data_IF_613829937445
#
_entry.id   IF_613829937445
#
_cell.length_a   1.000
_cell.length_b   1.000
_cell.length_c   1.000
_cell.angle_alpha   90.00
_cell.angle_beta   90.00
_cell.angle_gamma   90.00
#
_symmetry.space_group_name_H-M   'P 1'
#
loop_
_entity.id
_entity.type
_entity.pdbx_description
1 polymer ?
#
# COMPACT_ATOMS: atom_id res chain seq x y z
N UNK A 1 -0.16 -18.04 -6.27
CA UNK A 1 -1.72 -17.79 -6.40
C UNK A 1 -1.88 -16.02 -6.09
N UNK A 2 -3.03 -15.80 -6.75
CA UNK A 2 -3.12 -14.63 -6.48
C UNK A 2 -3.39 -13.82 -5.36
N UNK A 3 -3.10 -12.91 -4.79
CA UNK A 3 -3.30 -12.04 -3.27
C UNK A 3 -4.18 -10.93 -3.59
N UNK A 4 -3.82 -10.13 -4.27
CA UNK A 4 -4.79 -8.92 -4.64
C UNK A 4 -5.03 -9.32 -6.33
N UNK A 5 -6.42 -9.38 -6.61
CA UNK A 5 -6.48 -9.76 -8.26
C UNK A 5 -6.40 -9.33 -9.57
N UNK A 6 -5.08 -9.72 -10.08
CA UNK A 6 -4.76 -8.59 -11.05
C UNK A 6 -3.46 -7.97 -10.88
N UNK A 7 -3.39 -7.65 -9.69
CA UNK A 7 -2.13 -6.76 -8.86
C UNK A 7 -1.28 -7.31 -8.77
N UNK A 8 -1.48 -7.99 -7.56
CA UNK A 8 -0.44 -8.76 -6.83
C UNK A 8 -0.20 -10.33 -6.63
N UNK A 9 0.27 -10.97 -6.36
CA UNK A 9 0.65 -12.81 -6.43
C UNK A 9 1.08 -12.71 -5.07
N UNK A 10 0.92 -14.35 -4.42
CA UNK A 10 1.91 -14.35 -3.09
C UNK A 10 3.12 -14.75 -3.62
N UNK A 11 4.06 -14.65 -2.93
CA UNK A 11 5.80 -14.89 -3.32
C UNK A 11 6.32 -13.63 -4.25
N UNK A 12 5.44 -12.03 -4.77
CA UNK A 12 5.87 -11.04 -4.62
C UNK A 12 5.60 -9.80 -4.02
N UNK A 13 6.38 -8.53 -4.70
CA UNK A 13 6.67 -7.55 -3.72
C UNK A 13 5.66 -6.52 -4.06
N UNK A 14 5.55 -5.71 -3.28
CA UNK A 14 4.79 -4.36 -3.78
C UNK A 14 5.42 -3.27 -2.75
N UNK A 15 5.43 -1.99 -3.28
CA UNK A 15 5.65 -0.75 -2.98
C UNK A 15 4.79 -0.40 -2.99
N UNK A 16 4.29 0.21 -1.86
CA UNK A 16 3.39 1.71 -1.95
C UNK A 16 4.29 3.24 -1.40
N UNK A 17 4.44 4.17 -2.83
CA UNK A 17 5.14 5.37 -2.68
C UNK A 17 3.89 6.37 -2.35
N UNK A 18 4.65 7.54 -1.76
CA UNK A 18 3.40 8.49 -1.65
C UNK A 18 3.98 9.81 -0.93
N UNK A 19 3.82 11.12 -0.95
CA UNK A 19 4.07 11.48 0.07
C UNK A 19 4.24 11.44 1.78
N UNK A 20 4.65 12.23 2.29
CA UNK A 20 4.43 11.83 3.83
C UNK A 20 2.76 12.65 4.10
N UNK A 21 2.06 11.84 4.94
CA UNK A 21 0.58 12.05 5.79
C UNK A 21 -0.21 12.32 4.15
N UNK A 22 0.01 11.17 3.19
CA UNK A 22 -0.83 10.73 2.12
C UNK A 22 -1.46 9.75 2.31
N UNK A 23 -1.53 9.18 3.31
CA UNK A 23 -2.59 7.92 4.03
C UNK A 23 -1.79 6.74 3.37
N UNK A 24 -0.71 6.49 3.35
CA UNK A 24 -0.31 5.38 2.96
C UNK A 24 -0.49 3.99 4.51
N UNK A 25 -0.37 4.40 5.65
CA UNK A 25 -0.56 3.73 6.40
C UNK A 25 -2.06 3.04 6.24
N UNK A 26 -2.96 4.21 6.29
CA UNK A 26 -4.50 3.53 6.01
C UNK A 26 -4.69 2.85 4.82
N UNK A 27 -3.82 3.14 3.71
CA UNK A 27 -4.35 2.51 2.65
C UNK A 27 -3.82 0.72 3.14
N UNK A 28 -2.63 0.47 3.69
CA UNK A 28 -2.38 -0.56 4.12
C UNK A 28 -2.99 -1.38 5.11
N UNK A 29 -3.44 -0.53 6.42
CA UNK A 29 -4.30 -1.64 6.78
C UNK A 29 -5.93 -1.96 6.23
N UNK A 30 -6.23 -1.10 5.37
CA UNK A 30 -7.42 -1.40 4.51
C UNK A 30 -7.04 -2.41 3.99
N UNK A 31 -5.74 -2.85 3.39
CA UNK A 31 -5.42 -4.03 2.81
C UNK A 31 -5.70 -5.05 3.57
N UNK A 32 -5.12 -5.10 4.88
CA UNK A 32 -5.26 -6.26 5.52
C UNK A 32 -6.55 -6.52 6.18
N UNK A 33 -7.53 -5.58 6.29
CA UNK A 33 -8.74 -5.65 6.53
C UNK A 33 -9.59 -6.07 5.18
N UNK A 34 -9.03 -6.21 4.23
CA UNK A 34 -9.77 -6.66 2.99
C UNK A 34 -9.29 -7.56 2.66
N UNK A 35 -8.13 -8.55 2.91
CA UNK A 35 -7.41 -9.56 2.85
C UNK A 35 -8.17 -10.49 4.18
N UNK A 36 -7.97 -10.16 5.16
CA UNK A 36 -8.10 -10.55 6.16
C UNK A 36 -9.97 -11.39 5.96
N UNK A 37 -10.29 -10.22 5.63
CA UNK A 37 -12.39 -10.50 5.42
C UNK A 37 -12.44 -11.00 4.19
N UNK A 38 -11.75 -10.80 3.33
CA UNK A 38 -11.66 -11.87 1.54
C UNK A 38 -12.70 -11.24 1.22
N UNK A 39 -12.39 -9.27 1.09
CA UNK A 39 -13.44 -8.21 0.32
C UNK A 39 -12.90 -7.62 -0.98
N UNK A 40 -13.22 -6.58 -1.37
CA UNK A 40 -12.25 -5.66 -2.28
C UNK A 40 -11.28 -4.60 -1.64
N UNK A 41 -10.24 -4.39 -1.95
CA UNK A 41 -9.55 -3.60 -1.99
C UNK A 41 -9.15 -2.56 -3.04
N UNK A 42 -9.58 -1.08 -2.96
CA UNK A 42 -9.31 -0.59 -3.84
C UNK A 42 -10.34 -1.02 -5.64
N UNK A 43 -11.22 -1.75 -4.78
CA UNK A 43 -11.78 -2.26 -6.23
C UNK A 43 -11.60 -3.57 -6.83
N UNK A 44 -10.14 -4.12 -6.04
CA UNK A 44 -9.55 -5.06 -6.71
C UNK A 44 -9.86 -6.43 -5.98
N UNK A 45 -10.72 -7.66 -5.85
CA UNK A 45 -10.68 -8.53 -5.20
C UNK A 45 -9.43 -8.92 -4.52
N UNK A 46 -9.74 -9.52 -3.14
CA UNK A 46 -8.10 -9.68 -2.15
C UNK A 46 -8.51 -11.09 -1.92
N UNK A 47 -7.90 -12.32 -1.94
CA UNK A 47 -8.17 -13.81 -1.31
C UNK A 47 -7.82 -13.56 0.34
N UNK A 48 -8.90 -14.46 0.57
CA UNK A 48 -8.92 -14.34 2.60
C UNK A 48 -7.35 -14.76 2.44
N UNK A 49 -7.29 -14.56 3.97
CA UNK A 49 -6.07 -15.19 4.72
C UNK A 49 -5.54 -14.58 5.66
N UNK A 50 -4.59 -14.97 6.25
CA UNK A 50 -3.40 -14.75 7.37
C UNK A 50 -2.36 -13.70 6.73
N UNK A 51 -2.57 -12.55 7.68
CA UNK A 51 -1.87 -11.90 7.44
C UNK A 51 -1.10 -11.12 8.81
N UNK A 52 -0.02 -10.90 8.52
CA UNK A 52 1.66 -10.34 9.34
C UNK A 52 1.82 -8.24 9.21
N UNK A 53 1.29 -7.73 9.89
CA UNK A 53 1.06 -5.98 10.07
C UNK A 53 2.44 -6.12 11.06
N UNK A 54 3.28 -5.57 10.61
CA UNK A 54 4.81 -5.38 11.53
C UNK A 54 4.53 -3.63 11.47
N UNK A 55 4.13 -2.49 12.46
CA UNK A 55 4.02 -1.68 12.99
C UNK A 55 5.51 -1.04 13.10
N UNK A 56 6.05 -0.04 12.68
CA UNK A 56 7.40 0.23 12.95
C UNK A 56 7.24 1.87 13.44
N UNK A 57 5.98 2.08 13.30
CA UNK A 57 6.19 3.66 13.50
C UNK A 57 5.31 4.39 14.92
N UNK A 58 3.63 3.51 14.77
CA UNK A 58 2.63 3.75 15.63
C UNK A 58 2.86 3.20 17.19
N UNK A 59 2.95 3.90 18.29
CA UNK A 59 2.04 3.16 19.39
C UNK A 59 1.15 2.06 19.33
N UNK A 60 0.83 1.21 20.03
CA UNK A 60 -0.10 0.29 20.05
C UNK A 60 -1.38 0.59 20.20
N UNK A 61 -1.63 1.54 20.68
CA UNK A 61 -3.16 1.80 20.91
C UNK A 61 -3.32 2.50 19.77
N UNK A 62 -2.36 3.31 18.99
CA UNK A 62 -2.88 4.10 18.10
C UNK A 62 -3.06 3.08 16.76
N UNK A 63 -2.25 1.78 16.63
CA UNK A 63 -2.17 1.14 15.36
C UNK A 63 -3.49 0.51 15.70
N UNK A 64 -4.08 0.42 16.57
CA UNK A 64 -5.10 -0.43 17.05
C UNK A 64 -6.78 0.13 16.70
N UNK A 65 -6.58 1.96 17.43
CA UNK A 65 -7.33 2.78 16.78
C UNK A 65 -7.59 2.59 15.40
N UNK A 66 -6.34 2.96 14.38
CA UNK A 66 -6.90 3.19 13.08
C UNK A 66 -7.32 1.65 12.37
N UNK A 67 -7.42 0.50 12.92
CA UNK A 67 -7.77 -0.86 12.64
C UNK A 67 -8.88 -1.00 13.13
N UNK A 68 -9.56 -0.07 14.02
CA UNK A 68 -11.14 0.22 14.29
C UNK A 68 -11.50 1.01 13.28
N UNK A 69 -10.91 2.28 13.19
CA UNK A 69 -11.53 3.36 12.13
C UNK A 69 -11.75 2.99 10.71
N UNK A 70 -10.67 2.00 10.35
CA UNK A 70 -10.68 1.50 9.26
C UNK A 70 -12.00 0.21 8.89
N UNK A 71 -12.16 -0.71 9.62
CA UNK A 71 -13.38 -1.72 9.70
C UNK A 71 -14.56 -0.49 10.33
N UNK A 72 -15.23 0.35 10.74
CA UNK A 72 -16.00 1.49 10.65
C UNK A 72 -15.86 1.92 9.15
N UNK A 73 -15.13 2.01 8.86
CA UNK A 73 -15.07 2.98 8.02
C UNK A 73 -15.64 1.64 6.06
N UNK A 74 -15.08 1.02 6.39
CA UNK A 74 -15.63 0.05 5.20
C UNK A 74 -16.92 -1.30 5.46
N UNK A 75 -17.84 -0.69 6.68
CA UNK A 75 -18.84 -1.10 7.37
C UNK A 75 -18.31 -2.03 7.38
N UNK A 76 -17.84 -2.74 7.86
CA UNK A 76 -17.19 -4.38 7.80
C UNK A 76 -17.21 -4.62 9.44
N UNK A 77 -17.98 -5.85 9.90
CA UNK A 77 -18.10 -6.26 10.79
C UNK A 77 -16.83 -7.45 11.28
N UNK A 78 -16.00 -7.12 12.00
CA UNK A 78 -14.60 -8.18 12.58
C UNK A 78 -14.55 -9.09 12.53
N UNK A 79 -14.85 -9.85 11.90
CA UNK A 79 -15.32 -11.52 11.85
C UNK A 79 -14.39 -12.47 11.57
N UNK A 80 -13.18 -12.16 10.83
CA UNK A 80 -11.79 -12.76 11.08
C UNK A 80 -10.13 -11.83 11.71
N UNK A 81 -10.59 -11.30 12.85
CA UNK A 81 -9.12 -10.50 13.56
C UNK A 81 -8.20 -11.83 13.89
N UNK A 82 -8.64 -13.13 14.22
CA UNK A 82 -7.63 -13.59 14.29
C UNK A 82 -6.85 -14.12 13.10
N UNK A 83 -6.96 -13.50 11.56
CA UNK A 83 -6.22 -13.66 10.53
C UNK A 83 -5.52 -12.34 10.00
N UNK A 84 -5.44 -11.87 11.24
CA UNK A 84 -4.44 -10.44 11.48
C UNK A 84 -3.69 -10.24 12.77
N UNK A 85 -2.05 -10.33 12.39
CA UNK A 85 -1.40 -10.57 13.43
C UNK A 85 -0.23 -9.12 13.47
N UNK A 86 -0.33 -8.70 14.70
CA UNK A 86 0.15 -7.34 14.38
C UNK A 86 1.02 -7.36 15.55
N UNK A 87 2.56 -6.93 14.67
CA UNK A 87 3.81 -6.38 15.34
C UNK A 87 4.28 -5.05 15.92
N UNK A 88 4.30 -5.16 16.74
CA UNK A 88 3.84 -3.04 17.58
C UNK A 88 6.17 -3.30 17.89
N UNK A 89 6.49 -3.12 17.18
CA UNK A 89 8.06 -2.57 16.99
C UNK A 89 8.22 -0.97 16.83
N UNK A 90 7.78 -0.38 17.25
CA UNK A 90 8.22 0.98 17.57
C UNK A 90 9.25 1.47 18.33
N UNK A 91 10.13 1.57 18.62
CA UNK A 91 11.48 1.78 19.61
C UNK A 91 12.36 0.56 19.68
N UNK A 92 11.89 -0.54 19.01
CA UNK A 92 12.53 -1.86 18.59
C UNK A 92 12.41 -2.37 17.38
N UNK A 93 12.35 -1.24 16.76
CA UNK A 93 12.97 -1.93 14.73
C UNK A 93 14.79 -2.16 14.85
N UNK A 94 14.99 -3.19 14.20
CA UNK A 94 16.10 -3.62 13.62
C UNK A 94 16.04 -3.48 12.19
N UNK A 95 17.79 -3.65 11.79
CA UNK A 95 17.63 -3.64 10.60
C UNK A 95 17.03 -4.42 9.70
N UNK A 96 16.68 -4.26 8.27
CA UNK A 96 16.10 -5.44 7.51
C UNK A 96 16.60 -6.73 7.59
N UNK A 97 18.06 -6.71 7.26
CA UNK A 97 19.10 -8.05 7.54
C UNK A 97 18.69 -8.74 8.96
N UNK A 98 18.50 -7.72 9.51
CA UNK A 98 18.49 -8.31 11.13
C UNK A 98 16.91 -9.27 11.64
N UNK A 99 16.02 -8.33 10.78
CA UNK A 99 14.25 -8.47 10.76
C UNK A 99 13.56 -9.77 9.88
N UNK A 100 14.54 -9.51 8.84
CA UNK A 100 13.94 -10.81 8.10
C UNK A 100 14.54 -12.38 8.34
N UNK A 101 15.68 -12.51 9.08
CA UNK A 101 15.55 -13.82 9.96
C UNK A 101 14.81 -14.31 10.85
N UNK A 102 14.19 -13.49 11.84
CA UNK A 102 13.19 -13.08 12.75
C UNK A 102 11.33 -13.15 12.26
N UNK A 103 11.54 -12.86 11.19
CA UNK A 103 9.93 -12.64 10.82
C UNK A 103 9.98 -14.04 9.83
N UNK A 104 11.06 -14.98 9.41
CA UNK A 104 11.07 -15.93 8.55
C UNK A 104 10.96 -17.20 9.66
N UNK A 105 11.63 -16.79 10.68
CA UNK A 105 11.59 -18.03 12.19
C UNK A 105 10.07 -17.66 12.42
N UNK A 106 9.62 -16.80 12.70
CA UNK A 106 8.35 -16.54 13.65
C UNK A 106 7.33 -17.04 12.80
N UNK A 107 7.09 -16.43 11.72
CA UNK A 107 5.88 -16.79 10.29
C UNK A 107 5.94 -17.71 9.65
N UNK A 108 7.33 -18.99 9.61
CA UNK A 108 6.83 -19.99 8.98
C UNK A 108 6.17 -20.87 9.30
N UNK A 109 5.16 -20.83 10.95
CA UNK A 109 4.34 -21.89 11.48
C UNK A 109 3.19 -21.28 11.45
N UNK A 110 2.87 -20.09 11.00
CA UNK A 110 1.39 -19.61 10.68
C UNK A 110 0.91 -19.18 9.42
N UNK A 111 1.56 -19.93 8.58
CA UNK A 111 0.76 -19.33 7.31
C UNK A 111 -0.26 -18.39 6.73
N UNK A 112 0.81 -16.97 7.00
CA UNK A 112 0.80 -15.96 6.42
C UNK A 112 0.59 -15.85 4.68
N UNK A 113 -0.17 -15.24 4.46
CA UNK A 113 -0.68 -15.40 2.79
C UNK A 113 0.29 -13.77 2.31
N UNK A 114 0.27 -12.87 3.51
CA UNK A 114 0.94 -11.52 3.34
C UNK A 114 1.86 -11.02 4.44
N UNK A 115 2.97 -10.80 4.03
CA UNK A 115 3.48 -9.77 5.46
C UNK A 115 3.66 -8.15 5.18
N UNK A 116 3.18 -7.42 5.53
CA UNK A 116 2.86 -5.81 5.42
C UNK A 116 3.89 -5.25 6.05
N UNK A 117 5.01 -4.11 5.86
CA UNK A 117 6.19 -3.42 6.79
C UNK A 117 6.17 -1.99 6.44
N UNK A 118 5.26 -1.13 7.68
CA UNK A 118 4.54 -0.13 7.92
C UNK A 118 5.55 1.24 9.04
N UNK A 119 6.51 1.72 8.35
CA UNK A 119 7.39 2.25 6.85
C UNK A 119 8.39 1.95 7.00
N UNK A 120 8.84 1.71 6.18
CA UNK A 120 10.26 0.45 6.07
C UNK A 120 11.53 1.91 5.95
N UNK A 121 11.78 2.72 5.99
CA UNK A 121 12.63 3.61 6.32
C UNK A 121 12.79 3.60 8.08
N UNK A 122 12.38 2.98 8.42
CA UNK A 122 12.82 2.52 9.70
C UNK A 122 13.38 1.42 10.12
N UNK A 123 14.49 0.29 8.74
CA UNK A 123 14.61 -0.86 8.90
C UNK A 123 15.49 -0.75 7.61
N UNK A 124 15.43 0.31 6.92
CA UNK A 124 16.48 0.59 6.02
C UNK A 124 18.16 1.38 7.10
N UNK A 125 19.26 0.63 6.01
CA UNK A 125 20.16 1.26 6.59
C UNK A 125 21.31 1.35 5.77
N UNK A 126 22.00 2.28 5.92
CA UNK A 126 23.11 3.04 4.54
C UNK A 126 22.05 3.94 3.55
N UNK A 127 23.31 4.43 2.70
CA UNK A 127 22.64 5.10 1.99
C UNK A 127 21.84 4.75 0.43
N UNK A 128 20.71 4.96 0.56
CA UNK A 128 19.02 4.93 0.36
C UNK A 128 19.17 5.33 -1.58
N UNK A 129 20.60 6.03 -1.70
CA UNK A 129 21.24 6.26 -3.06
C UNK A 129 22.17 5.48 -3.39
N UNK A 130 22.71 4.65 -2.43
CA UNK A 130 23.72 3.92 -3.30
C UNK A 130 22.87 2.71 -3.70
N UNK A 131 23.29 1.99 -5.60
CA UNK A 131 22.15 1.15 -5.73
C UNK A 131 22.61 -0.23 -5.33
N UNK A 132 23.64 -0.62 -5.03
CA UNK A 132 24.19 -1.65 -4.41
C UNK A 132 23.62 -2.32 -2.75
N UNK A 133 23.25 -1.01 -2.20
CA UNK A 133 23.10 -1.39 -1.15
C UNK A 133 21.90 -1.42 -0.57
N UNK A 134 21.33 -0.55 -1.77
CA UNK A 134 19.42 -1.43 -1.87
C UNK A 134 19.12 -2.33 -2.39
N UNK A 135 19.88 -2.23 -3.58
CA UNK A 135 19.78 -4.32 -4.30
C UNK A 135 20.13 -5.08 -2.75
N UNK A 136 20.93 -4.72 -2.15
CA UNK A 136 21.20 -5.81 -1.03
C UNK A 136 19.70 -5.49 0.36
N UNK A 137 19.04 -4.46 0.53
CA UNK A 137 18.02 -4.22 1.11
C UNK A 137 16.63 -5.04 0.77
N UNK A 138 16.71 -4.81 -1.02
CA UNK A 138 15.73 -5.76 -1.33
C UNK A 138 15.64 -6.86 -1.11
N UNK A 139 16.74 -7.49 -1.78
CA UNK A 139 17.10 -9.06 -1.70
C UNK A 139 16.34 -9.44 -0.01
N UNK A 140 16.81 -8.92 1.05
CA UNK A 140 15.85 -9.13 2.04
C UNK A 140 14.58 -9.31 2.25
N UNK A 141 13.75 -8.76 1.34
CA UNK A 141 12.56 -9.27 0.69
C UNK A 141 11.96 -10.29 -0.13
N UNK A 142 12.85 -10.45 -0.49
CA UNK A 142 12.66 -11.62 -1.83
C UNK A 142 13.26 -13.25 -0.87
N UNK A 143 13.91 -13.17 0.54
CA UNK A 143 14.05 -14.11 0.95
C UNK A 143 12.56 -14.22 1.98
N UNK A 144 12.33 -12.87 2.31
CA UNK A 144 11.05 -13.19 2.78
C UNK A 144 9.70 -14.47 2.02
N UNK A 145 9.70 -13.45 1.26
CA UNK A 145 8.64 -13.51 -0.01
C UNK A 145 8.81 -15.66 -0.05
N UNK A 146 10.76 -15.67 -0.31
CA UNK A 146 10.56 -17.37 -0.74
C UNK A 146 10.67 -18.53 0.42
N UNK A 147 10.60 -17.97 1.55
CA UNK A 147 11.35 -18.81 2.46
C UNK A 147 9.55 -18.96 2.91
N UNK A 148 8.74 -17.74 2.97
CA UNK A 148 7.34 -18.13 3.50
C UNK A 148 5.68 -18.34 2.47
N UNK A 149 6.46 -18.01 0.86
CA UNK A 149 5.59 -18.43 0.01
C UNK A 149 4.69 -17.11 0.14
N UNK A 150 4.95 -15.95 0.85
CA UNK A 150 3.68 -15.62 0.88
C UNK A 150 4.36 -13.91 0.47
N UNK A 151 3.13 -12.65 -0.20
CA UNK A 151 3.61 -11.49 -0.48
C UNK A 151 4.29 -10.67 0.29
N UNK A 152 5.00 -9.87 0.02
CA UNK A 152 5.47 -8.81 1.06
C UNK A 152 5.04 -7.39 0.58
N UNK A 153 4.25 -6.54 1.31
CA UNK A 153 3.86 -5.11 0.94
C UNK A 153 4.97 -3.85 2.20
N UNK A 154 5.00 -3.06 0.84
CA UNK A 154 5.76 -2.40 1.81
C UNK A 154 5.66 -0.22 1.50
N UNK A 155 5.50 0.26 2.45
CA UNK A 155 5.18 1.93 2.01
C UNK A 155 6.59 2.39 2.20
N UNK A 156 6.71 3.66 1.40
CA UNK A 156 8.05 4.61 1.36
C UNK A 156 7.51 5.72 0.52
N UNK A 157 8.00 7.32 1.30
CA UNK A 157 7.69 8.10 0.95
C UNK A 157 8.34 8.62 -0.44
N UNK A 158 7.85 9.59 -1.20
CA UNK A 158 8.48 9.84 -2.03
C UNK A 158 9.89 10.64 -2.23
N UNK A 159 10.48 10.75 -3.07
CA UNK A 159 11.84 11.34 -3.24
C UNK A 159 11.59 13.09 -2.70
N UNK A 160 12.42 13.93 -2.26
CA UNK A 160 12.57 15.29 -1.62
C UNK A 160 12.55 15.93 -3.10
N UNK A 161 11.60 17.12 -3.41
CA UNK A 161 11.29 17.80 -4.56
C UNK A 161 10.18 17.89 -4.86
N UNK A 162 10.25 18.70 -6.50
CA UNK A 162 8.96 18.71 -7.19
C UNK A 162 8.36 17.23 -7.51
N UNK A 163 7.49 16.64 -7.78
CA UNK A 163 6.81 15.53 -8.03
C UNK A 163 5.80 15.49 -9.30
N UNK A 164 5.53 17.08 -9.89
CA UNK A 164 4.94 16.72 -10.73
C UNK A 164 4.68 16.07 -11.70
N UNK A 165 6.28 16.50 -12.69
CA UNK A 165 6.47 15.99 -13.90
C UNK A 165 7.17 14.21 -14.01
N UNK A 166 7.15 14.02 -13.14
CA UNK A 166 8.28 12.60 -12.94
C UNK A 166 7.45 11.65 -12.52
N UNK A 167 7.24 10.68 -13.44
CA UNK A 167 6.72 8.90 -13.52
C UNK A 167 6.86 8.98 -11.95
N UNK A 168 5.82 7.93 -12.32
CA UNK A 168 5.60 6.82 -10.42
C UNK A 168 6.67 6.63 -10.17
N UNK A 169 7.47 5.77 -10.95
CA UNK A 169 8.51 4.84 -10.82
C UNK A 169 9.68 5.48 -10.40
N UNK A 170 9.67 6.88 -10.74
CA UNK A 170 10.76 8.09 -10.64
C UNK A 170 10.43 8.97 -8.99
N UNK A 171 9.32 8.81 -8.72
CA UNK A 171 8.91 9.69 -7.32
C UNK A 171 9.37 8.92 -6.17
N UNK A 172 9.59 7.87 -5.73
CA UNK A 172 9.59 6.67 -4.74
C UNK A 172 11.20 7.14 -4.33
N UNK A 173 11.42 7.34 -3.48
CA UNK A 173 12.89 7.87 -2.62
C UNK A 173 13.50 6.47 -2.98
N UNK A 174 14.70 7.42 -2.79
CA UNK A 174 16.23 6.50 -3.30
C UNK A 174 16.90 6.10 -4.25
N UNK A 175 17.50 4.79 -4.64
CA UNK A 175 17.86 4.94 -6.05
C UNK A 175 17.23 4.02 -6.80
N UNK A 176 17.40 3.94 -8.25
CA UNK A 176 16.44 3.60 -9.04
C UNK A 176 16.25 2.17 -8.80
N UNK A 177 17.00 1.68 -8.43
CA UNK A 177 16.77 0.15 -8.07
C UNK A 177 15.60 -0.17 -7.05
N UNK A 178 15.33 0.82 -6.23
CA UNK A 178 14.15 -0.19 -5.26
C UNK A 178 13.24 0.77 -5.53
N UNK A 179 12.95 1.59 -6.60
CA UNK A 179 12.02 1.67 -7.65
C UNK A 179 11.03 0.64 -8.65
N UNK A 180 12.24 -0.02 -8.54
CA UNK A 180 12.24 -1.18 -9.86
C UNK A 180 12.09 -2.38 -9.30
N UNK A 181 12.64 -2.45 -8.30
CA UNK A 181 12.79 -3.84 -7.76
C UNK A 181 11.25 -4.59 -6.95
N UNK A 182 9.98 -3.93 -6.89
CA UNK A 182 9.13 -4.64 -6.43
C UNK A 182 8.12 -5.07 -8.03
N UNK A 183 7.25 -6.47 -7.83
CA UNK A 183 6.55 -6.63 -9.01
C UNK A 183 5.87 -5.71 -8.83
N UNK A 184 5.06 -4.76 -7.98
CA UNK A 184 4.31 -4.04 -8.30
C UNK A 184 4.22 -2.81 -7.75
N UNK A 185 3.85 -1.14 -7.78
CA UNK A 185 4.14 -0.23 -7.35
C UNK A 185 2.59 0.84 -7.58
N UNK A 186 2.22 0.60 -6.03
CA UNK A 186 1.04 2.13 -6.27
C UNK A 186 1.53 3.37 -5.87
N UNK A 187 1.41 4.23 -6.50
CA UNK A 187 2.01 5.36 -6.30
C UNK A 187 0.71 6.31 -6.18
N UNK A 188 0.94 7.09 -4.62
CA UNK A 188 -0.45 7.70 -3.99
C UNK A 188 0.03 9.33 -4.43
N UNK A 189 -0.55 9.92 -4.91
CA UNK A 189 -0.67 11.18 -5.54
C UNK A 189 -1.54 11.88 -5.33
N UNK A 190 -1.66 13.54 -4.49
CA UNK A 190 -2.37 14.67 -4.32
C UNK A 190 -3.02 15.13 -5.58
N UNK A 191 -3.87 14.59 -5.78
CA UNK A 191 -5.17 15.46 -7.16
C UNK A 191 -4.73 17.20 -6.37
N UNK A 192 -4.24 17.83 -8.17
CA UNK A 192 -4.30 18.92 -8.11
C UNK A 192 -5.97 19.62 -8.84
N UNK A 193 -6.67 19.95 -7.17
CA UNK A 193 -7.91 20.46 -7.65
C UNK A 193 -7.78 22.28 -6.81
N UNK A 194 -8.27 22.70 -7.67
CA UNK A 194 -8.06 24.38 -7.88
C UNK A 194 -9.20 24.61 -6.09
N UNK A 195 -8.82 25.37 -5.48
CA UNK A 195 -9.60 26.17 -4.68
C UNK A 195 -11.23 26.59 -4.85
N UNK A 196 -11.35 26.82 -6.22
CA UNK A 196 -12.66 26.85 -6.48
C UNK A 196 -14.04 25.63 -5.88
N UNK A 197 -12.71 25.11 -6.56
CA UNK A 197 -13.95 23.75 -6.54
C UNK A 197 -14.04 23.40 -5.36
N UNK A 198 -13.07 23.25 -4.54
CA UNK A 198 -12.93 23.00 -3.19
C UNK A 198 -14.18 24.02 -2.20
N UNK A 199 -14.73 25.32 -2.94
CA UNK A 199 -15.13 26.02 -2.26
C UNK A 199 -16.91 26.03 -2.12
N UNK A 200 -16.48 25.38 -3.55
CA UNK A 200 -18.37 24.77 -4.33
C UNK A 200 -18.73 23.10 -4.01
N UNK A 201 -18.27 22.61 -2.66
CA UNK A 201 -18.38 21.33 -2.26
C UNK A 201 -20.04 21.90 -1.77
N UNK A 202 -20.72 20.87 -2.38
CA UNK A 202 -21.23 19.63 -2.09
C UNK A 202 -20.62 18.28 -2.97
N UNK A 203 -20.65 17.21 -1.48
CA UNK A 203 -19.91 16.06 -2.00
C UNK A 203 -20.15 15.19 -3.44
N UNK A 204 -20.97 15.53 -3.87
CA UNK A 204 -21.02 15.39 -5.43
C UNK A 204 -20.12 15.63 -6.43
N UNK A 205 -19.91 17.06 -6.63
CA UNK A 205 -19.04 17.51 -7.11
C UNK A 205 -17.60 17.08 -7.07
N UNK A 206 -16.96 16.41 -6.33
CA UNK A 206 -16.18 15.84 -5.36
C UNK A 206 -15.74 14.34 -6.09
N UNK A 207 -16.57 13.96 -6.12
CA UNK A 207 -17.25 12.61 -6.73
C UNK A 207 -16.98 12.51 -8.09
N UNK A 208 -18.13 13.42 -8.51
CA UNK A 208 -17.66 13.46 -10.09
C UNK A 208 -16.35 14.05 -10.61
N UNK A 209 -15.43 14.75 -10.32
CA UNK A 209 -14.11 14.48 -10.52
C UNK A 209 -13.29 13.43 -10.38
N UNK A 210 -13.84 12.42 -9.45
CA UNK A 210 -12.71 11.63 -8.73
C UNK A 210 -13.54 10.33 -9.93
N UNK A 211 -14.86 10.32 -10.28
CA UNK A 211 -15.20 9.47 -10.79
C UNK A 211 -14.95 9.45 -12.63
N UNK A 212 -15.09 10.57 -12.89
CA UNK A 212 -14.01 11.01 -14.12
C UNK A 212 -12.60 11.33 -14.16
N UNK A 213 -11.78 11.24 -13.73
CA UNK A 213 -10.60 11.03 -13.30
C UNK A 213 -10.70 9.32 -13.30
N UNK A 214 -11.04 8.45 -12.34
CA UNK A 214 -10.92 7.12 -12.42
C UNK A 214 -11.33 6.31 -13.96
N UNK A 215 -12.36 7.15 -14.84
CA UNK A 215 -13.07 6.39 -15.58
C UNK A 215 -11.69 6.68 -16.68
N UNK A 216 -10.71 7.69 -16.66
CA UNK A 216 -10.25 8.48 -17.67
C UNK A 216 -8.73 6.97 -17.24
N UNK A 217 -8.13 7.18 -15.67
CA UNK A 217 -7.27 5.92 -16.00
C UNK A 217 -7.61 4.36 -16.29
N UNK A 218 -9.39 4.17 -15.93
CA UNK A 218 -9.74 2.88 -16.37
C UNK A 218 -9.46 2.40 -18.34
N UNK A 219 -9.69 3.61 -18.74
CA UNK A 219 -9.72 3.73 -19.95
C UNK A 219 -8.80 3.40 -20.87
N UNK A 220 -7.20 4.08 -19.97
CA UNK A 220 -5.93 3.20 -20.60
C UNK A 220 -5.32 2.19 -20.24
N UNK A 221 -6.48 1.50 -19.30
CA UNK A 221 -6.00 -0.08 -18.45
C UNK A 221 -7.03 -0.96 -18.96
N UNK A 222 -7.30 -1.32 -20.34
CA UNK A 222 -8.56 -2.15 -21.34
C UNK A 222 -9.02 -3.53 -20.34
N UNK A 223 -7.96 -3.73 -19.85
CA UNK A 223 -8.01 -5.42 -19.13
C UNK A 223 -8.54 -5.68 -17.37
N UNK A 224 -8.72 -5.02 -17.13
CA UNK A 224 -9.29 -4.98 -15.51
C UNK A 224 -10.00 -5.14 -14.54
N UNK A 225 -11.00 -3.96 -14.68
CA UNK A 225 -12.01 -4.10 -13.74
C UNK A 225 -13.57 -4.07 -14.99
N UNK A 226 -14.75 -4.78 -14.82
CA UNK A 226 -15.89 -4.51 -15.08
C UNK A 226 -16.57 -2.93 -14.77
N UNK A 227 -17.76 -2.15 -15.13
CA UNK A 227 -17.53 -0.87 -14.64
C UNK A 227 -18.56 -1.11 -13.11
N UNK A 228 -18.98 -1.92 -12.50
CA UNK A 228 -19.46 -2.51 -11.73
C UNK A 228 -18.19 -2.84 -10.24
N UNK A 229 -17.23 -2.67 -10.92
CA UNK A 229 -15.83 -3.69 -9.72
C UNK A 229 -15.48 -1.75 -8.98
N UNK A 230 -15.43 -0.97 -9.83
CA UNK A 230 -15.37 0.42 -9.47
C UNK A 230 -15.44 1.00 -7.83
N UNK A 231 -14.17 1.33 -6.87
CA UNK A 231 -14.45 1.86 -5.75
C UNK A 231 -15.44 2.87 -6.05
N UNK A 232 -16.26 3.43 -5.38
CA UNK A 232 -17.02 4.17 -5.72
C UNK A 232 -16.30 5.46 -5.37
N UNK A 233 -16.00 6.67 -5.88
CA UNK A 233 -14.91 7.90 -5.17
C UNK A 233 -15.84 8.60 -3.60
N UNK A 234 -17.26 8.42 -3.71
CA UNK A 234 -17.33 8.67 -2.42
C UNK A 234 -16.97 7.50 -1.25
N UNK A 235 -16.58 6.32 -1.70
CA UNK A 235 -15.98 5.32 -0.54
C UNK A 235 -14.67 5.75 -0.50
N UNK A 236 -13.51 5.65 -0.97
CA UNK A 236 -12.47 6.27 -1.31
C UNK A 236 -12.54 7.92 -0.39
N UNK A 237 -13.17 8.90 -0.77
CA UNK A 237 -13.22 10.12 0.25
C UNK A 237 -13.85 9.47 1.28
N UNK A 238 -14.46 8.74 1.50
CA UNK A 238 -14.69 8.49 2.96
C UNK A 238 -14.33 7.95 3.50
N UNK A 239 -13.05 7.01 3.39
CA UNK A 239 -11.87 6.54 3.97
C UNK A 239 -10.95 7.76 3.94
N UNK A 240 -10.37 8.83 3.35
CA UNK A 240 -9.62 9.81 3.26
C UNK A 240 -10.25 11.00 4.12
N UNK A 241 -11.30 11.15 4.09
CA UNK A 241 -12.17 12.39 5.06
C UNK A 241 -12.07 12.01 6.36
N UNK A 242 -12.23 10.91 6.79
CA UNK A 242 -12.23 9.85 8.26
C UNK A 242 -10.77 10.20 8.78
N UNK A 243 -9.75 10.25 7.90
CA UNK A 243 -8.49 10.03 8.52
C UNK A 243 -7.25 11.20 8.39
N UNK A 244 -8.09 11.81 7.54
CA UNK A 244 -7.29 13.47 7.41
C UNK A 244 -7.91 13.94 8.33
N UNK A 245 -6.92 15.09 9.37
CA UNK A 245 -7.38 16.00 10.17
C UNK A 245 -7.89 16.68 9.10
N UNK A 246 -9.52 17.27 10.25
CA UNK A 246 -10.67 17.88 10.01
C UNK A 246 -10.62 19.10 9.00
N UNK A 247 -9.79 19.36 9.28
CA UNK A 247 -9.42 21.30 8.64
C UNK A 247 -8.01 20.73 7.07
N UNK A 248 -8.07 19.61 6.35
CA UNK A 248 -6.99 19.43 5.37
C UNK A 248 -7.70 18.17 4.64
N UNK A 249 -8.42 18.79 3.52
CA UNK A 249 -9.01 17.76 2.56
C UNK A 249 -8.34 17.32 1.41
N UNK A 250 -7.46 16.37 1.80
CA UNK A 250 -6.73 16.24 0.51
C UNK A 250 -7.07 14.92 -0.49
N UNK A 251 -7.68 15.17 -1.73
CA UNK A 251 -8.04 13.86 -2.10
C UNK A 251 -6.25 13.77 -2.90
N UNK A 252 -6.09 12.32 -2.91
CA UNK A 252 -5.12 11.32 -3.38
C UNK A 252 -5.44 10.61 -4.56
N UNK A 253 -4.59 10.30 -5.39
CA UNK A 253 -5.00 9.86 -6.80
C UNK A 253 -3.80 8.78 -6.10
N UNK A 254 -4.52 7.39 -6.46
CA UNK A 254 -3.97 6.09 -6.58
C UNK A 254 -3.41 5.63 -8.26
N UNK A 255 -2.13 5.53 -8.68
CA UNK A 255 -1.59 5.17 -9.60
C UNK A 255 -1.17 3.63 -9.74
N UNK A 256 -1.68 2.92 -10.33
CA UNK A 256 -0.71 1.54 -10.40
C UNK A 256 0.03 1.30 -11.56
N UNK A 257 1.60 0.50 -11.01
CA UNK A 257 2.67 0.70 -12.31
C UNK A 257 2.53 -1.09 -12.09
N UNK A 258 2.31 -1.82 -13.12
CA UNK A 258 2.68 -3.56 -12.97
C UNK A 258 4.04 -3.53 -14.05
N UNK A 259 4.75 -3.89 -12.88
CA UNK A 259 6.42 -3.88 -13.04
C UNK A 259 6.98 -5.70 -13.49
N UNK A 260 6.33 -6.04 -14.20
CA UNK A 260 6.57 -7.54 -14.55
C UNK A 260 7.75 -7.04 -15.72
N UNK A 261 8.56 -7.79 -15.38
CA UNK A 261 9.93 -7.95 -16.15
C UNK A 261 9.37 -9.32 -17.66
N UNK A 262 9.83 -8.33 -18.48
CA UNK A 262 9.77 -9.23 -19.90
C UNK A 262 10.35 -10.75 -19.84
N UNK A 263 9.06 -11.30 -19.19
CA UNK A 263 9.28 -12.93 -19.96
C UNK A 263 9.70 -13.17 -21.30
N UNK A 264 10.99 -12.99 -21.51
CA UNK A 264 11.26 -13.25 -22.82
C UNK A 264 10.67 -14.66 -23.05
N UNK A 265 9.39 -14.45 -24.15
CA UNK A 265 9.02 -15.28 -25.25
C UNK A 265 9.98 -16.17 -25.47
N UNK A 266 10.77 -17.31 -25.07
CA UNK A 266 11.44 -18.46 -25.87
C UNK A 266 10.29 -19.44 -26.68
#
# INVERSE_FOLDING_TARGET
PPLIDGVLRQGHKMLIAGPSKAGKSYALIEMCVAIAEGVKWFGWQCTKGKILYVNLELDRASCLHRFKDVYTAMHLEPDNLNSIDIWNLRGHSVPMDKLAPKLIRRASKKNYIAVIIDPIYKVITGDENSADQMAHFCNQFDKVCTELGCAVIYCHHHSKGAQGGKRSMDRASGSGVFARDPDALLDLSELDISDSLYKQQEDETVCRICENWMRRFYRNTDDLCSQDDLVTPSKMLEITHKHLHPNSYKLMTVSYTHLRAHETRR
#
